data_IF_831790456459
#
_entry.id   IF_831790456459
#
_cell.length_a   1.000
_cell.length_b   1.000
_cell.length_c   1.000
_cell.angle_alpha   90.00
_cell.angle_beta   90.00
_cell.angle_gamma   90.00
#
_symmetry.space_group_name_H-M   'P 1'
#
loop_
_entity.id
_entity.type
_entity.pdbx_description
1 polymer ?
#
# COMPACT_ATOMS: atom_id res chain seq x y z
N UNK A 1 6.89 -21.88 -1.91
CA UNK A 1 8.12 -20.53 -1.89
C UNK A 1 6.92 -18.82 -1.96
N UNK A 2 6.71 -18.72 -0.32
CA UNK A 2 5.93 -17.96 0.20
C UNK A 2 6.08 -17.32 1.76
N UNK A 3 7.37 -17.62 1.86
CA UNK A 3 8.03 -17.22 3.38
C UNK A 3 8.78 -16.28 3.54
N UNK A 4 9.64 -16.07 2.34
CA UNK A 4 10.36 -14.83 2.40
C UNK A 4 10.35 -13.73 1.54
N UNK A 5 9.48 -13.63 1.45
CA UNK A 5 8.78 -12.31 0.79
C UNK A 5 8.36 -11.19 1.50
N UNK A 6 8.15 -11.00 2.59
CA UNK A 6 7.07 -10.20 3.31
C UNK A 6 7.66 -9.45 3.73
N UNK A 7 9.01 -8.31 3.61
CA UNK A 7 9.55 -7.28 4.50
C UNK A 7 8.77 -5.68 4.42
N UNK A 8 8.44 -5.63 2.98
CA UNK A 8 7.88 -4.18 3.31
C UNK A 8 6.66 -3.56 3.90
N UNK A 9 5.76 -4.40 4.10
CA UNK A 9 4.73 -3.95 4.97
C UNK A 9 5.30 -3.75 6.29
N UNK A 10 6.18 -4.31 6.93
CA UNK A 10 6.93 -4.24 7.91
C UNK A 10 8.02 -2.88 8.11
N UNK A 11 8.54 -2.78 7.29
CA UNK A 11 9.21 -1.57 6.49
C UNK A 11 8.36 -0.25 6.76
N UNK A 12 7.41 -0.24 6.00
CA UNK A 12 6.02 0.93 6.18
C UNK A 12 5.46 1.23 7.19
N UNK A 13 5.27 0.07 8.58
CA UNK A 13 5.29 0.43 9.67
C UNK A 13 6.92 1.01 10.37
N UNK A 14 8.04 0.19 10.74
CA UNK A 14 8.70 0.88 10.84
C UNK A 14 9.42 2.29 10.77
N UNK A 15 8.82 2.64 9.28
CA UNK A 15 9.48 4.25 8.73
C UNK A 15 8.40 4.99 9.52
N UNK A 16 7.09 4.63 9.76
CA UNK A 16 6.10 5.38 10.21
C UNK A 16 6.64 5.54 11.61
N UNK A 17 6.71 4.38 12.53
CA UNK A 17 7.07 4.72 14.15
C UNK A 17 8.34 5.54 14.17
N UNK A 18 9.61 5.47 13.50
CA UNK A 18 10.29 6.38 13.48
C UNK A 18 10.57 7.52 13.05
N UNK A 19 9.30 7.85 12.29
CA UNK A 19 8.87 9.60 11.87
C UNK A 19 7.84 9.91 13.07
N UNK A 20 7.01 9.26 13.73
CA UNK A 20 6.50 9.59 14.93
C UNK A 20 7.17 9.98 15.83
N UNK A 21 8.26 8.95 16.02
CA UNK A 21 9.13 8.85 17.32
C UNK A 21 10.01 10.36 17.20
N UNK A 22 10.13 10.72 16.06
CA UNK A 22 10.96 11.62 15.95
C UNK A 22 9.96 13.30 15.95
N UNK A 23 9.06 13.20 15.61
CA UNK A 23 7.91 14.23 15.80
C UNK A 23 7.81 14.48 17.45
N UNK A 24 7.07 13.37 18.25
CA UNK A 24 7.19 13.25 19.78
C UNK A 24 8.41 14.29 20.30
N UNK A 25 9.77 13.59 19.86
CA UNK A 25 10.72 13.98 20.52
C UNK A 25 10.90 15.37 20.39
N UNK A 26 10.99 16.03 18.64
CA UNK A 26 10.89 17.54 18.37
C UNK A 26 10.22 18.31 19.40
N UNK A 27 8.72 17.88 19.53
CA UNK A 27 7.66 18.75 19.87
C UNK A 27 8.09 18.53 21.66
N UNK A 28 8.41 17.70 22.18
CA UNK A 28 9.25 17.84 23.98
C UNK A 28 10.04 18.07 24.09
N UNK A 29 11.08 18.70 22.90
CA UNK A 29 12.01 19.23 22.82
C UNK A 29 11.97 21.38 22.47
N UNK A 30 10.80 21.28 21.91
CA UNK A 30 9.73 22.55 21.98
C UNK A 30 9.37 23.06 23.21
N UNK A 31 8.45 22.53 23.69
CA UNK A 31 7.94 22.66 25.25
C UNK A 31 9.12 22.45 26.39
N UNK A 32 10.23 22.31 25.85
CA UNK A 32 11.04 22.60 27.64
C UNK A 32 11.70 24.11 26.91
N UNK A 33 12.45 24.34 25.57
CA UNK A 33 13.07 25.33 25.02
C UNK A 33 11.78 26.94 25.78
N UNK A 34 10.75 26.50 25.21
CA UNK A 34 9.43 27.45 25.96
C UNK A 34 9.56 28.13 27.43
N UNK A 35 10.05 27.36 28.21
CA UNK A 35 9.66 26.99 29.53
C UNK A 35 10.60 27.74 30.14
N UNK A 36 12.53 27.04 30.09
CA UNK A 36 13.67 27.54 30.92
C UNK A 36 14.83 28.59 30.08
N UNK A 37 14.41 29.44 28.63
CA UNK A 37 15.16 30.12 28.22
C UNK A 37 16.45 29.60 28.09
N UNK A 38 17.12 29.26 26.96
CA UNK A 38 18.19 29.87 26.00
C UNK A 38 19.52 28.40 26.62
N UNK A 39 19.50 27.05 27.50
CA UNK A 39 20.43 26.24 27.66
C UNK A 39 20.02 24.77 27.41
N UNK A 40 20.87 24.54 25.64
CA UNK A 40 20.13 23.68 25.13
C UNK A 40 20.73 22.21 25.19
N UNK A 41 19.65 21.76 26.37
CA UNK A 41 19.92 20.59 26.66
C UNK A 41 19.02 19.75 25.75
N UNK A 42 19.57 18.82 25.14
CA UNK A 42 19.23 17.70 24.58
C UNK A 42 18.31 17.06 25.36
N UNK A 43 16.80 17.41 24.95
CA UNK A 43 15.40 17.19 25.33
C UNK A 43 15.84 15.44 26.07
N UNK A 44 15.68 14.96 26.94
CA UNK A 44 15.76 13.53 27.27
C UNK A 44 14.64 12.80 26.84
N UNK A 45 13.64 13.16 25.58
CA UNK A 45 12.89 12.80 25.08
C UNK A 45 13.36 12.58 23.48
N UNK A 46 14.57 12.96 23.17
CA UNK A 46 15.54 12.87 21.80
C UNK A 46 15.94 11.32 22.07
N UNK A 47 17.01 11.28 23.23
CA UNK A 47 17.52 10.17 23.80
C UNK A 47 16.55 8.83 23.73
N UNK A 48 15.12 8.97 24.33
CA UNK A 48 14.20 8.05 24.72
C UNK A 48 13.82 7.22 22.67
N UNK A 49 13.47 7.97 21.92
CA UNK A 49 13.66 7.67 20.52
C UNK A 49 14.84 7.60 19.99
N UNK A 50 15.49 7.54 20.05
CA UNK A 50 17.13 7.06 19.29
C UNK A 50 17.03 5.02 19.38
N UNK A 51 16.68 4.87 20.60
CA UNK A 51 16.38 2.80 20.42
C UNK A 51 15.75 2.93 19.35
N UNK A 52 14.38 3.42 19.22
CA UNK A 52 13.50 2.99 18.18
C UNK A 52 14.17 3.37 16.86
N UNK A 53 14.18 4.71 16.77
CA UNK A 53 14.76 5.04 14.99
C UNK A 53 15.82 3.98 14.79
N UNK A 54 16.91 3.32 15.77
CA UNK A 54 17.98 2.42 15.64
C UNK A 54 16.93 1.05 15.43
N UNK A 55 16.16 0.63 16.14
CA UNK A 55 15.83 -0.13 15.88
C UNK A 55 15.14 -0.53 14.47
N UNK A 56 14.18 0.55 13.87
CA UNK A 56 13.46 0.86 12.47
C UNK A 56 14.52 0.90 11.55
N UNK A 57 16.16 1.02 11.54
CA UNK A 57 16.93 1.01 10.44
C UNK A 57 17.75 -0.14 10.37
N UNK A 58 17.92 -0.82 12.04
CA UNK A 58 18.25 -2.08 11.79
C UNK A 58 17.39 -3.06 11.13
N UNK A 59 15.87 -3.30 11.18
CA UNK A 59 14.99 -3.98 10.72
C UNK A 59 14.96 -3.54 8.98
N UNK A 60 15.38 -2.56 9.00
CA UNK A 60 15.59 -2.29 7.08
C UNK A 60 16.86 -2.87 6.80
N UNK A 61 17.93 -2.69 7.09
CA UNK A 61 18.69 -3.81 6.75
C UNK A 61 19.28 -4.94 6.57
N UNK A 62 18.13 -5.22 8.03
CA UNK A 62 18.39 -6.51 8.42
C UNK A 62 18.23 -7.38 7.01
N UNK A 63 17.81 -7.26 6.34
CA UNK A 63 17.35 -7.89 4.63
C UNK A 63 18.63 -8.21 3.71
N UNK A 64 19.17 -6.39 3.86
CA UNK A 64 20.67 -6.43 2.75
C UNK A 64 21.69 -7.73 3.97
N UNK A 65 21.13 -7.48 5.46
CA UNK A 65 22.35 -8.26 5.90
C UNK A 65 22.54 -9.95 5.95
N UNK A 66 21.35 -10.27 5.73
CA UNK A 66 20.59 -11.23 5.20
C UNK A 66 20.89 -12.14 4.19
N UNK A 67 21.10 -11.75 3.25
CA UNK A 67 21.23 -11.48 1.94
C UNK A 67 22.80 -11.36 1.80
N UNK A 68 23.56 -10.90 2.15
CA UNK A 68 24.89 -11.15 2.63
C UNK A 68 25.32 -12.41 2.55
N UNK A 69 24.97 -12.83 4.11
CA UNK A 69 25.02 -13.50 4.93
C UNK A 69 24.74 -14.73 4.12
N UNK A 70 23.53 -15.29 3.31
CA UNK A 70 22.94 -16.21 1.90
C UNK A 70 23.76 -16.15 1.26
N UNK A 71 24.07 -15.13 0.71
CA UNK A 71 24.82 -14.99 -0.86
C UNK A 71 25.82 -14.02 -1.79
N UNK A 72 26.25 -13.76 -0.38
CA UNK A 72 27.87 -12.64 -0.64
C UNK A 72 26.85 -11.67 -0.98
N UNK A 73 25.98 -11.06 -1.09
CA UNK A 73 25.78 -9.76 -1.65
C UNK A 73 24.95 -8.78 -0.74
N UNK A 74 25.20 -7.77 -0.72
CA UNK A 74 24.00 -6.76 -0.48
C UNK A 74 22.72 -6.78 -1.23
N UNK A 75 22.30 -7.00 -2.29
CA UNK A 75 21.48 -6.76 -3.07
C UNK A 75 20.35 -7.70 -2.10
N UNK A 76 18.94 -7.03 -1.40
CA UNK A 76 18.09 -7.55 -0.50
C UNK A 76 17.49 -9.18 -1.54
N UNK A 77 17.71 -8.61 -2.66
CA UNK A 77 17.05 -9.47 -3.74
C UNK A 77 17.96 -9.62 -4.81
N UNK A 78 19.00 -10.58 -4.59
CA UNK A 78 19.72 -10.58 -6.37
C UNK A 78 19.56 -11.57 -7.29
N UNK A 79 18.35 -11.09 -8.04
CA UNK A 79 17.47 -11.86 -9.38
C UNK A 79 18.62 -12.96 -9.78
N UNK A 80 19.50 -12.16 -10.56
CA UNK A 80 20.81 -13.15 -10.89
C UNK A 80 20.70 -14.29 -10.35
N UNK A 81 20.70 -14.75 -9.06
CA UNK A 81 20.63 -16.40 -8.81
C UNK A 81 19.57 -17.23 -8.54
N UNK A 82 18.41 -16.44 -8.62
CA UNK A 82 17.15 -16.65 -8.31
C UNK A 82 16.46 -17.82 -9.38
N UNK A 83 15.67 -18.92 -9.38
CA UNK A 83 15.62 -19.82 -10.62
C UNK A 83 14.21 -19.55 -11.45
N UNK A 84 13.62 -18.18 -11.01
CA UNK A 84 12.86 -17.93 -11.99
C UNK A 84 13.44 -16.57 -13.05
N UNK A 85 14.88 -16.39 -12.78
CA UNK A 85 15.53 -15.25 -13.68
C UNK A 85 16.61 -16.36 -14.14
N UNK A 86 16.66 -17.52 -14.22
CA UNK A 86 17.31 -19.08 -15.15
C UNK A 86 17.63 -17.81 -16.46
N UNK A 87 16.53 -17.84 -17.00
CA UNK A 87 16.46 -17.41 -18.55
C UNK A 87 17.04 -15.38 -18.43
N UNK A 88 18.09 -15.79 -19.23
CA UNK A 88 19.09 -14.09 -19.77
C UNK A 88 18.70 -13.46 -20.01
N UNK A 89 17.12 -13.86 -20.92
CA UNK A 89 16.81 -12.64 -21.39
C UNK A 89 15.42 -11.27 -20.79
N UNK A 90 15.16 -12.33 -19.47
CA UNK A 90 13.92 -11.53 -18.45
C UNK A 90 15.21 -11.02 -17.79
N UNK A 91 16.38 -11.39 -16.95
CA UNK A 91 17.35 -10.53 -16.38
C UNK A 91 17.64 -9.77 -17.03
N UNK A 92 18.13 -9.39 -18.34
CA UNK A 92 19.09 -8.57 -18.90
C UNK A 92 17.90 -7.28 -19.97
N UNK A 93 16.81 -8.03 -19.54
CA UNK A 93 15.15 -6.64 -19.99
C UNK A 93 15.50 -5.47 -18.40
N UNK A 94 15.54 -6.61 -17.32
CA UNK A 94 15.85 -5.12 -16.15
C UNK A 94 17.37 -5.08 -15.72
N UNK A 95 18.38 -4.80 -16.29
CA UNK A 95 19.48 -4.68 -16.49
C UNK A 95 20.37 -5.71 -15.60
N UNK A 96 19.43 -6.84 -14.61
CA UNK A 96 20.07 -7.82 -13.90
C UNK A 96 19.72 -7.00 -11.59
N UNK A 97 18.76 -5.68 -12.40
CA UNK A 97 18.77 -4.79 -11.11
C UNK A 97 17.17 -5.05 -10.52
N UNK A 98 16.74 -5.09 -9.23
CA UNK A 98 15.61 -5.13 -8.77
C UNK A 98 14.70 -4.05 -8.58
N UNK A 99 15.27 -3.15 -9.18
CA UNK A 99 15.14 -1.45 -9.02
C UNK A 99 15.31 -0.84 -9.75
N UNK A 100 15.06 0.05 -10.39
CA UNK A 100 15.28 1.41 -11.41
C UNK A 100 14.26 2.71 -11.30
N UNK A 101 14.99 3.91 -11.03
CA UNK A 101 14.28 5.23 -11.02
C UNK A 101 13.08 5.21 -12.09
N UNK A 102 13.49 4.94 -13.31
CA UNK A 102 12.51 4.48 -14.39
C UNK A 102 11.13 3.95 -14.63
N UNK A 103 11.21 3.01 -13.11
CA UNK A 103 10.02 2.74 -13.22
C UNK A 103 8.69 3.27 -12.24
N UNK A 104 9.57 4.47 -11.65
CA UNK A 104 8.86 5.43 -10.64
C UNK A 104 7.55 5.63 -11.26
N UNK A 105 7.51 6.26 -12.53
CA UNK A 105 6.09 6.77 -12.90
C UNK A 105 4.96 5.76 -13.73
N UNK A 106 5.78 4.10 -13.63
CA UNK A 106 4.57 3.22 -14.12
C UNK A 106 4.28 2.68 -13.16
N UNK A 107 5.32 2.58 -11.57
CA UNK A 107 4.46 1.90 -10.27
C UNK A 107 3.36 3.03 -9.37
N UNK A 108 3.84 4.31 -9.84
CA UNK A 108 2.70 5.25 -9.44
C UNK A 108 1.58 5.24 -10.11
N UNK A 109 1.72 5.14 -11.68
CA UNK A 109 0.23 4.77 -11.97
C UNK A 109 -0.04 3.22 -12.13
N UNK A 110 0.46 2.45 -11.40
CA UNK A 110 0.06 1.15 -11.09
C UNK A 110 -1.12 1.41 -9.97
N UNK A 111 -0.31 1.98 -8.96
CA UNK A 111 -0.68 1.88 -7.55
C UNK A 111 -1.28 2.90 -6.59
N UNK A 112 -1.78 3.83 -7.72
CA UNK A 112 -2.84 5.29 -7.52
C UNK A 112 -3.65 5.89 -8.28
N UNK A 113 -3.36 5.42 -9.47
CA UNK A 113 -4.25 5.85 -10.60
C UNK A 113 -4.86 5.07 -11.59
N UNK A 114 -4.23 4.00 -11.87
CA UNK A 114 -4.58 2.63 -13.00
C UNK A 114 -6.34 2.36 -12.06
N UNK A 115 -7.08 1.89 -13.23
CA UNK A 115 -8.77 1.37 -12.45
C UNK A 115 -8.59 0.08 -13.10
N UNK A 116 -7.49 -1.01 -12.80
CA UNK A 116 -7.53 -2.25 -13.52
C UNK A 116 -8.48 -3.00 -12.97
N UNK A 117 -9.89 -2.82 -13.46
CA UNK A 117 -10.60 -3.96 -13.01
C UNK A 117 -11.57 -3.49 -14.24
N UNK A 118 -12.47 -4.62 -14.77
CA UNK A 118 -13.13 -4.92 -15.56
C UNK A 118 -14.79 -5.25 -15.19
N UNK A 119 -15.52 -4.20 -15.58
CA UNK A 119 -17.11 -4.30 -15.31
C UNK A 119 -17.36 -5.71 -16.55
N UNK A 120 -18.18 -6.86 -15.80
CA UNK A 120 -18.86 -7.60 -16.59
C UNK A 120 -20.58 -7.79 -15.95
N UNK A 121 -21.30 -7.95 -17.16
CA UNK A 121 -22.67 -8.73 -16.76
C UNK A 121 -22.88 -9.81 -16.02
N UNK A 122 -22.06 -10.42 -16.22
CA UNK A 122 -21.81 -11.92 -15.05
C UNK A 122 -21.36 -11.90 -14.26
N UNK A 123 -21.72 -12.49 -12.97
CA UNK A 123 -21.44 -12.50 -11.69
C UNK A 123 -19.92 -13.14 -11.39
N UNK A 124 -18.82 -12.35 -10.94
CA UNK A 124 -19.43 -11.34 -9.82
C UNK A 124 -19.22 -10.11 -10.38
N UNK A 125 -19.47 -9.86 -11.29
CA UNK A 125 -19.76 -8.49 -12.46
C UNK A 125 -18.38 -7.77 -11.86
N UNK A 126 -17.78 -7.74 -11.05
CA UNK A 126 -16.29 -6.81 -10.90
C UNK A 126 -15.13 -7.81 -11.34
N UNK A 127 -14.35 -7.88 -12.39
CA UNK A 127 -13.11 -8.29 -12.87
C UNK A 127 -11.97 -8.03 -12.59
N UNK A 128 -10.86 -8.49 -12.48
CA UNK A 128 -9.16 -7.89 -12.59
C UNK A 128 -9.36 -7.73 -14.06
N UNK A 129 -8.10 -6.33 -14.09
CA UNK A 129 -8.10 -5.93 -15.58
C UNK A 129 -6.72 -7.31 -16.40
N UNK A 130 -5.95 -6.51 -17.08
CA UNK A 130 -5.19 -7.12 -18.03
C UNK A 130 -3.44 -6.89 -16.66
N UNK A 131 -3.07 -8.38 -16.90
CA UNK A 131 -1.52 -8.26 -16.28
C UNK A 131 -0.30 -7.49 -17.11
N UNK A 132 -0.83 -7.28 -18.78
CA UNK A 132 -0.25 -6.25 -19.50
C UNK A 132 -0.03 -4.74 -18.71
N UNK A 133 1.34 -4.49 -19.28
CA UNK A 133 2.07 -3.21 -19.05
C UNK A 133 0.95 -2.18 -20.15
N UNK A 134 0.30 -1.12 -19.77
CA UNK A 134 -0.27 -0.51 -21.06
C UNK A 134 1.06 0.14 -21.57
N UNK A 135 1.27 0.67 -22.87
CA UNK A 135 1.87 1.08 -23.84
C UNK A 135 2.42 2.56 -23.18
N UNK A 136 2.03 3.42 -22.42
CA UNK A 136 2.32 4.99 -21.79
C UNK A 136 3.70 4.62 -21.50
N UNK A 137 4.46 3.95 -20.88
CA UNK A 137 5.89 3.54 -20.26
C UNK A 137 6.45 2.65 -20.98
N UNK A 138 7.44 2.92 -22.07
CA UNK A 138 8.17 2.57 -23.30
C UNK A 138 9.95 1.99 -22.19
N UNK A 139 9.66 3.07 -21.59
CA UNK A 139 11.21 2.87 -20.81
C UNK A 139 11.06 2.19 -19.48
N UNK A 140 9.97 1.59 -18.92
CA UNK A 140 9.91 1.00 -17.82
C UNK A 140 10.63 -0.39 -17.90
N UNK A 141 11.42 -0.64 -16.76
CA UNK A 141 11.70 -1.87 -16.58
C UNK A 141 10.95 -3.06 -15.41
N UNK A 142 10.16 -3.37 -16.30
CA UNK A 142 9.05 -4.24 -15.46
C UNK A 142 9.25 -5.78 -15.82
N UNK A 143 9.72 -6.38 -15.04
CA UNK A 143 10.01 -8.45 -15.54
C UNK A 143 8.26 -8.72 -14.87
N UNK A 144 7.51 -8.59 -14.25
CA UNK A 144 6.93 -9.35 -13.74
C UNK A 144 5.81 -8.11 -13.35
N UNK A 145 4.88 -7.80 -14.21
CA UNK A 145 3.32 -7.12 -13.75
C UNK A 145 2.26 -7.92 -13.53
N UNK A 146 1.27 -7.63 -12.43
CA UNK A 146 0.48 -8.55 -11.77
C UNK A 146 -0.88 -7.45 -12.17
N UNK A 147 -1.78 -8.38 -11.79
CA UNK A 147 -3.26 -8.03 -11.64
C UNK A 147 -3.39 -6.73 -11.13
N UNK A 148 -2.34 -5.92 -10.45
CA UNK A 148 -2.23 -4.58 -9.48
C UNK A 148 -4.10 -3.90 -9.64
N UNK A 149 -4.41 -3.63 -8.51
CA UNK A 149 -5.53 -2.81 -8.41
C UNK A 149 -5.12 -1.62 -7.36
N UNK A 150 -5.10 0.12 -8.39
CA UNK A 150 -4.59 0.89 -7.47
C UNK A 150 -5.43 1.74 -6.03
N UNK A 151 -4.56 1.57 -4.88
CA UNK A 151 -5.09 2.06 -3.54
C UNK A 151 -6.53 2.89 -3.94
N UNK A 152 -6.92 3.51 -4.59
CA UNK A 152 -7.83 4.58 -4.19
C UNK A 152 -9.50 3.41 -4.81
N UNK A 153 -8.89 2.15 -5.86
CA UNK A 153 -10.06 1.38 -5.98
C UNK A 153 -10.34 0.04 -4.97
N UNK A 154 -8.85 -0.15 -4.72
CA UNK A 154 -8.67 -1.48 -3.36
C UNK A 154 -9.56 -1.32 -2.21
N UNK A 155 -9.29 0.01 -1.57
CA UNK A 155 -9.83 0.69 -0.46
C UNK A 155 -10.12 2.04 -0.42
N UNK A 156 -10.94 2.48 -1.64
CA UNK A 156 -11.70 3.99 -1.43
C UNK A 156 -11.99 4.54 -0.20
N UNK A 157 -12.23 3.74 0.82
CA UNK A 157 -12.41 4.31 2.24
C UNK A 157 -11.68 4.89 2.95
N UNK A 158 -10.56 3.69 2.95
CA UNK A 158 -9.69 4.59 3.55
C UNK A 158 -8.80 5.11 2.78
N UNK A 159 -8.74 5.43 1.92
CA UNK A 159 -7.77 6.26 0.85
C UNK A 159 -8.60 7.41 0.85
N UNK A 160 -10.08 7.86 0.35
CA UNK A 160 -10.69 9.49 1.31
C UNK A 160 -10.47 9.50 2.46
N UNK A 161 -10.40 8.84 3.72
CA UNK A 161 -10.09 9.35 4.72
C UNK A 161 -8.82 9.95 5.02
N UNK A 162 -7.48 9.30 4.36
CA UNK A 162 -6.38 9.45 4.67
C UNK A 162 -6.07 10.30 3.60
N UNK A 163 -6.59 10.77 2.58
CA UNK A 163 -6.71 12.04 1.68
C UNK A 163 -7.31 13.21 2.32
N UNK A 164 -8.71 13.02 1.78
CA UNK A 164 -9.48 14.43 1.88
C UNK A 164 -9.84 14.93 3.47
N UNK A 165 -9.71 13.25 4.74
CA UNK A 165 -10.07 13.65 5.37
C UNK A 165 -8.94 14.16 6.02
N UNK A 166 -7.68 13.88 6.16
CA UNK A 166 -6.25 14.70 6.28
C UNK A 166 -6.29 15.87 5.94
N UNK A 167 -6.14 16.57 4.39
CA UNK A 167 -6.57 17.65 4.54
C UNK A 167 -7.78 18.90 4.98
N UNK A 168 -9.04 18.34 5.29
CA UNK A 168 -9.81 18.74 6.17
C UNK A 168 -9.31 18.75 7.53
N UNK A 169 -8.51 18.00 8.29
CA UNK A 169 -7.92 18.01 9.63
C UNK A 169 -7.02 19.10 9.47
N UNK A 170 -5.92 18.70 8.63
CA UNK A 170 -4.92 19.68 8.43
C UNK A 170 -5.54 21.52 8.24
N UNK A 171 -6.51 21.48 7.66
CA UNK A 171 -7.37 23.12 7.25
C UNK A 171 -7.74 23.08 9.20
N UNK A 172 -8.82 22.92 9.72
CA UNK A 172 -9.54 22.78 10.53
C UNK A 172 -8.84 22.71 12.16
N UNK A 173 -8.14 21.34 11.84
CA UNK A 173 -7.81 21.24 13.26
C UNK A 173 -5.94 21.81 13.46
N UNK A 174 -5.54 22.39 14.23
CA UNK A 174 -3.98 22.93 13.76
C UNK A 174 -3.35 22.01 14.95
N UNK A 175 -4.02 21.22 15.72
CA UNK A 175 -3.05 20.58 16.75
C UNK A 175 -2.89 19.31 15.69
N UNK A 176 -3.47 18.78 14.75
CA UNK A 176 -3.00 17.75 13.99
C UNK A 176 -2.33 17.61 12.85
N UNK A 177 -2.07 18.93 12.30
CA UNK A 177 -0.81 19.39 10.76
C UNK A 177 0.48 18.88 11.09
N UNK A 178 1.14 18.75 12.29
CA UNK A 178 1.99 17.86 12.27
C UNK A 178 2.25 17.10 12.29
N UNK A 179 1.37 15.91 13.06
CA UNK A 179 0.68 14.73 12.72
C UNK A 179 0.62 14.32 11.52
N UNK A 180 -0.21 14.90 10.89
CA UNK A 180 -0.40 14.41 9.56
C UNK A 180 0.82 14.89 8.28
N UNK A 181 1.57 15.98 8.52
CA UNK A 181 3.08 16.00 7.76
C UNK A 181 3.57 14.97 7.88
N UNK A 182 3.87 14.78 9.36
CA UNK A 182 4.62 13.55 9.76
C UNK A 182 4.49 12.27 9.31
N UNK A 183 3.18 11.95 9.34
CA UNK A 183 2.28 10.45 8.18
C UNK A 183 3.05 10.05 6.97
N UNK A 184 2.77 11.58 6.25
CA UNK A 184 2.60 11.68 4.65
C UNK A 184 3.89 11.49 4.29
N UNK A 185 4.88 12.48 4.92
CA UNK A 185 6.33 12.50 4.78
C UNK A 185 6.77 10.99 5.02
N UNK A 186 6.40 10.27 5.76
CA UNK A 186 7.13 9.07 6.62
C UNK A 186 6.86 8.25 5.35
N UNK A 187 5.66 7.96 4.30
CA UNK A 187 5.22 7.50 3.23
C UNK A 187 6.29 7.46 2.16
N UNK A 188 7.05 8.31 2.03
CA UNK A 188 7.70 9.14 0.50
C UNK A 188 8.67 8.13 0.00
N UNK A 189 10.05 7.52 1.63
CA UNK A 189 10.45 6.80 1.06
C UNK A 189 10.52 5.58 0.57
N UNK A 190 9.75 5.04 1.12
CA UNK A 190 8.60 3.34 1.10
C UNK A 190 7.89 3.65 -0.40
N UNK A 191 7.05 4.59 -0.60
CA UNK A 191 6.56 5.03 -1.80
C UNK A 191 7.66 4.78 -3.14
N UNK A 192 8.27 5.45 -2.97
CA UNK A 192 9.44 5.56 -3.70
C UNK A 192 9.94 4.30 -4.48
N UNK A 193 10.54 3.76 -2.96
CA UNK A 193 11.22 2.10 -2.95
C UNK A 193 10.19 1.41 -3.78
N UNK A 194 8.86 0.88 -3.31
CA UNK A 194 7.79 0.34 -4.01
C UNK A 194 7.52 0.43 -5.88
N UNK A 195 7.92 2.10 -6.00
CA UNK A 195 7.56 2.80 -7.94
C UNK A 195 8.52 2.21 -8.40
N UNK A 196 9.51 1.84 -7.99
CA UNK A 196 11.02 1.54 -8.44
C UNK A 196 10.97 0.47 -8.90
N UNK A 197 10.26 -0.44 -8.19
CA UNK A 197 10.41 -2.02 -8.28
C UNK A 197 10.23 -2.60 -9.58
N UNK A 198 11.22 -3.60 -9.62
CA UNK A 198 10.61 -4.41 -11.10
C UNK A 198 9.73 -5.09 -11.31
N UNK A 199 9.25 -5.10 -10.31
CA UNK A 199 7.50 -6.01 -10.03
C UNK A 199 6.44 -5.64 -9.48
N UNK A 200 5.35 -5.42 -10.23
CA UNK A 200 4.22 -5.20 -9.37
C UNK A 200 3.04 -6.51 -9.09
N UNK A 201 2.60 -6.31 -7.83
CA UNK A 201 1.73 -6.80 -7.42
C UNK A 201 0.56 -6.32 -6.58
N UNK A 202 -0.51 -7.64 -6.62
CA UNK A 202 -1.40 -7.00 -5.90
C UNK A 202 -1.18 -7.33 -4.55
N UNK A 203 -0.44 -7.89 -3.53
CA UNK A 203 0.08 -8.01 -2.44
C UNK A 203 0.69 -6.42 -1.83
N UNK A 204 1.60 -5.82 -2.79
CA UNK A 204 2.21 -4.76 -2.81
C UNK A 204 1.37 -3.70 -2.11
N UNK A 205 0.31 -3.37 -2.96
CA UNK A 205 -1.34 -2.67 -2.75
C UNK A 205 -1.42 -2.72 -0.96
N UNK A 206 -1.37 -3.43 -0.83
CA UNK A 206 -1.25 -4.07 1.17
C UNK A 206 -0.41 -3.45 1.95
N UNK A 207 0.78 -3.03 1.07
CA UNK A 207 1.57 -2.30 1.83
C UNK A 207 1.42 -0.83 2.56
N UNK A 208 0.67 -0.55 2.03
CA UNK A 208 0.20 1.07 2.17
C UNK A 208 -0.60 1.01 3.06
N UNK A 209 -1.39 0.26 3.69
CA UNK A 209 -2.11 -0.26 5.12
C UNK A 209 -1.84 0.66 5.74
N UNK A 210 -0.87 0.13 6.08
CA UNK A 210 -0.25 0.69 7.88
C UNK A 210 -0.32 2.55 8.11
N UNK A 211 0.52 2.75 6.58
CA UNK A 211 0.49 4.31 6.17
C UNK A 211 -1.19 5.12 6.08
N UNK A 212 -2.28 4.35 5.48
CA UNK A 212 -3.64 4.40 4.89
C UNK A 212 -4.63 4.39 6.38
N UNK A 213 -4.20 3.66 7.15
CA UNK A 213 -5.07 3.75 8.48
C UNK A 213 -4.74 4.27 9.24
N UNK A 214 -3.37 4.77 9.36
CA UNK A 214 -2.77 6.05 10.28
C UNK A 214 -3.30 7.28 9.50
N UNK A 215 -3.23 7.53 8.61
CA UNK A 215 -3.79 8.80 8.13
C UNK A 215 -5.21 8.80 8.28
N UNK A 216 -6.06 7.82 7.54
CA UNK A 216 -7.47 7.74 7.42
C UNK A 216 -7.66 8.06 9.65
N UNK A 217 -7.16 7.78 10.41
CA UNK A 217 -7.34 8.02 11.81
C UNK A 217 -6.98 9.75 12.09
N UNK A 218 -6.30 10.28 11.55
CA UNK A 218 -5.93 11.36 11.79
C UNK A 218 -7.02 12.24 10.63
N UNK A 219 -7.87 11.76 9.61
CA UNK A 219 -8.62 12.29 8.81
C UNK A 219 -9.89 12.40 9.40
N UNK A 220 -10.31 10.92 10.32
CA UNK A 220 -11.72 10.86 10.87
C UNK A 220 -11.45 11.93 12.19
N UNK A 221 -10.51 12.28 12.82
CA UNK A 221 -10.40 13.40 13.90
C UNK A 221 -11.15 14.47 13.41
N UNK A 222 -10.61 14.95 11.95
CA UNK A 222 -10.79 15.88 11.40
C UNK A 222 -12.39 15.89 10.94
N UNK A 223 -12.95 14.93 10.44
CA UNK A 223 -14.24 15.08 10.39
C UNK A 223 -15.02 14.91 11.50
N UNK A 224 -14.21 14.37 12.71
CA UNK A 224 -15.41 14.70 14.15
C UNK A 224 -15.13 15.67 14.39
N UNK A 225 -14.45 17.10 14.40
CA UNK A 225 -14.54 18.40 14.34
C UNK A 225 -15.65 19.29 13.97
N UNK A 226 -15.99 18.60 12.46
CA UNK A 226 -17.05 19.37 11.51
C UNK A 226 -18.92 19.42 12.51
N UNK A 227 -19.41 20.23 12.23
CA UNK A 227 -20.74 20.53 12.63
C UNK A 227 -21.41 19.18 12.13
N UNK A 228 -22.74 19.18 13.09
CA UNK A 228 -23.28 17.79 12.86
C UNK A 228 -24.15 16.97 11.93
N UNK A 229 -24.11 18.18 10.98
CA UNK A 229 -24.66 17.68 9.52
C UNK A 229 -24.11 17.06 8.41
N UNK A 230 -22.76 17.89 8.51
CA UNK A 230 -21.28 17.92 7.22
C UNK A 230 -20.93 16.29 7.65
N UNK A 231 -20.54 16.79 8.95
CA UNK A 231 -20.24 15.16 9.87
C UNK A 231 -20.94 13.94 9.35
N UNK A 232 -22.20 13.80 9.87
CA UNK A 232 -23.13 12.65 9.22
C UNK A 232 -22.95 12.46 7.41
N UNK A 233 -23.19 13.62 6.67
CA UNK A 233 -22.86 13.14 5.17
C UNK A 233 -21.35 12.73 5.29
N UNK A 234 -20.63 13.35 5.30
CA UNK A 234 -18.79 12.68 5.41
C UNK A 234 -18.38 11.13 5.91
N UNK A 235 -19.49 11.42 6.79
CA UNK A 235 -19.44 9.94 7.57
C UNK A 235 -20.35 8.84 6.87
N UNK A 236 -21.47 9.31 6.44
CA UNK A 236 -22.01 8.37 5.10
C UNK A 236 -21.33 8.26 3.75
N UNK A 237 -20.38 8.52 3.24
CA UNK A 237 -19.65 8.87 2.12
C UNK A 237 -18.55 8.07 2.36
N UNK A 238 -18.08 8.05 3.75
CA UNK A 238 -16.85 7.41 3.79
C UNK A 238 -17.44 5.58 4.00
N UNK A 239 -18.95 5.51 4.72
CA UNK A 239 -19.31 4.06 5.04
C UNK A 239 -19.50 3.73 3.39
N UNK A 240 -19.78 4.35 2.62
CA UNK A 240 -20.77 3.89 1.07
C UNK A 240 -19.45 3.67 0.50
N UNK A 241 -17.89 4.33 0.79
CA UNK A 241 -17.22 3.63 0.08
C UNK A 241 -16.67 2.61 0.66
N UNK A 242 -16.63 2.31 2.17
CA UNK A 242 -16.06 0.74 2.94
C UNK A 242 -16.88 -0.13 2.36
N UNK A 243 -18.24 0.04 2.20
CA UNK A 243 -18.46 -0.90 1.06
C UNK A 243 -18.63 -1.14 -0.35
N UNK A 244 -18.27 -0.36 -0.68
CA UNK A 244 -17.70 -0.40 -2.38
C UNK A 244 -16.28 -1.15 -2.40
N UNK A 245 -15.53 -0.80 -1.22
CA UNK A 245 -13.94 -1.49 -1.32
C UNK A 245 -14.11 -3.00 -0.69
N UNK A 246 -15.26 -3.42 0.20
CA UNK A 246 -15.51 -4.97 0.59
C UNK A 246 -16.59 -5.58 -0.82
N UNK A 247 -17.13 -5.15 -1.33
CA UNK A 247 -17.86 -5.77 -2.42
C UNK A 247 -17.02 -5.82 -3.36
N UNK A 248 -15.63 -4.69 -4.09
CA UNK A 248 -14.83 -5.09 -4.57
C UNK A 248 -14.09 -6.05 -4.54
N UNK A 249 -13.30 -6.16 -2.99
CA UNK A 249 -12.85 -7.34 -2.53
C UNK A 249 -12.88 -8.55 -2.57
N UNK A 250 -14.36 -8.58 -2.23
CA UNK A 250 -14.91 -10.00 -2.29
C UNK A 250 -15.46 -10.98 -3.71
N UNK A 251 -15.81 -9.53 -5.06
CA UNK A 251 -16.03 -9.78 -6.20
C UNK A 251 -14.45 -10.52 -6.76
N UNK A 252 -13.60 -9.71 -6.91
CA UNK A 252 -12.19 -9.90 -7.19
C UNK A 252 -11.70 -11.54 -6.54
N UNK A 253 -11.63 -11.41 -5.48
CA UNK A 253 -10.93 -12.81 -4.32
C UNK A 253 -11.57 -13.53 -5.25
N UNK A 254 -12.95 -13.80 -5.04
CA UNK A 254 -14.10 -15.28 -5.50
C UNK A 254 -13.32 -15.49 -7.17
N UNK A 255 -13.19 -14.16 -7.78
CA UNK A 255 -12.75 -14.64 -8.59
C UNK A 255 -11.57 -15.28 -9.29
N UNK A 256 -10.54 -14.58 -8.18
CA UNK A 256 -9.21 -15.24 -8.14
C UNK A 256 -9.44 -16.19 -7.37
N UNK A 257 -9.33 -16.91 -6.99
CA UNK A 257 -9.67 -18.23 -6.05
C UNK A 257 -10.49 -19.08 -6.65
N UNK A 258 -11.59 -18.22 -7.45
CA UNK A 258 -12.20 -19.91 -8.32
C UNK A 258 -11.65 -19.87 -10.17
N UNK A 259 -10.64 -19.49 -10.24
CA UNK A 259 -10.06 -19.13 -11.79
C UNK A 259 -8.69 -18.70 -12.51
N UNK A 260 -8.65 -18.27 -11.36
CA UNK A 260 -6.76 -17.55 -11.67
C UNK A 260 -5.62 -18.29 -10.65
N UNK A 261 -6.19 -18.85 -9.09
CA UNK A 261 -5.12 -19.16 -8.22
C UNK A 261 -4.97 -20.50 -8.66
N UNK A 262 -3.36 -21.13 -9.19
CA UNK A 262 -2.97 -22.57 -8.94
C UNK A 262 -3.07 -23.33 -7.84
N UNK A 263 -3.44 -24.40 -8.39
CA UNK A 263 -3.22 -25.52 -7.53
C UNK A 263 -4.62 -25.74 -6.87
N UNK A 264 -5.74 -25.02 -7.19
CA UNK A 264 -6.81 -25.34 -7.01
C UNK A 264 -7.46 -26.75 -7.58
N UNK A 265 -8.28 -27.26 -6.73
CA UNK A 265 -8.78 -28.81 -6.95
C UNK A 265 -9.78 -28.44 -7.93
N UNK A 266 -9.62 -29.16 -8.84
CA UNK A 266 -10.82 -29.05 -10.18
C UNK A 266 -12.63 -29.17 -9.49
N UNK A 267 -12.78 -29.68 -8.53
CA UNK A 267 -14.33 -30.10 -7.77
C UNK A 267 -14.40 -28.28 -7.20
N UNK A 268 -13.54 -27.53 -6.67
CA UNK A 268 -13.33 -26.17 -6.44
C UNK A 268 -14.23 -25.08 -7.58
N UNK A 269 -13.17 -25.59 -8.77
CA UNK A 269 -13.55 -24.44 -9.76
C UNK A 269 -14.91 -24.60 -10.86
N UNK A 270 -15.45 -26.24 -10.24
CA UNK A 270 -16.64 -26.61 -10.62
C UNK A 270 -17.57 -25.78 -10.46
N UNK A 271 -17.09 -25.94 -9.13
CA UNK A 271 -18.54 -25.31 -7.72
C UNK A 271 -18.89 -24.12 -8.09
N UNK A 272 -17.79 -23.00 -7.99
CA UNK A 272 -17.28 -21.35 -8.86
C UNK A 272 -18.34 -21.38 -9.80
N UNK A 273 -17.53 -22.37 -10.94
CA UNK A 273 -18.60 -21.89 -12.24
C UNK A 273 -20.41 -22.49 -12.26
N UNK A 274 -20.23 -23.12 -11.65
CA UNK A 274 -22.32 -23.27 -10.77
C UNK A 274 -22.63 -22.43 -10.14
N UNK A 275 -21.74 -21.88 -9.24
CA UNK A 275 -22.56 -21.01 -8.45
C UNK A 275 -22.28 -19.72 -9.77
N UNK A 276 -21.38 -19.10 -10.49
CA UNK A 276 -21.86 -18.17 -11.35
C UNK A 276 -22.69 -18.64 -12.24
N UNK A 277 -22.94 -19.39 -12.52
CA UNK A 277 -24.20 -20.17 -13.65
C UNK A 277 -25.71 -19.55 -13.18
N UNK A 278 -25.87 -19.95 -11.72
CA UNK A 278 -26.77 -20.17 -10.50
C UNK A 278 -27.03 -18.67 -10.54
N UNK A 279 -26.24 -17.81 -10.17
CA UNK A 279 -26.59 -16.56 -10.02
C UNK A 279 -26.98 -15.66 -11.67
N UNK A 280 -25.83 -15.98 -12.79
CA UNK A 280 -26.46 -15.16 -13.66
C UNK A 280 -27.86 -15.77 -14.40
N UNK A 281 -28.21 -17.13 -13.74
CA UNK A 281 -29.21 -17.75 -14.69
C UNK A 281 -30.61 -17.08 -13.46
N UNK A 282 -30.65 -16.70 -12.65
CA UNK A 282 -31.60 -15.83 -11.49
C UNK A 282 -32.05 -14.23 -11.75
N UNK A 283 -30.69 -13.67 -12.17
CA UNK A 283 -31.06 -12.77 -12.86
C UNK A 283 -31.78 -12.13 -14.13
N UNK A 284 -31.45 -12.91 -15.05
CA UNK A 284 -31.75 -13.31 -16.12
C UNK A 284 -33.40 -13.53 -16.83
N UNK A 285 -34.00 -14.53 -15.26
CA UNK A 285 -35.25 -14.43 -14.63
C UNK A 285 -36.24 -13.58 -14.25
N UNK A 286 -35.46 -12.45 -13.85
CA UNK A 286 -36.22 -11.59 -12.71
C UNK A 286 -37.17 -11.01 -13.87
N UNK A 287 -38.87 -10.22 -13.97
CA UNK A 287 -39.36 -9.55 -14.90
C UNK A 287 -39.17 -8.36 -14.60
N UNK A 288 -38.79 -7.42 -16.38
CA UNK A 288 -38.82 -6.09 -16.33
C UNK A 288 -40.10 -5.14 -15.57
#
# INVERSE_FOLDING_TARGET
>A
MSIHTRPPTGLFALTLLGCVAVARAARGAQVTMDREGLRAFVPAGIIRCIPLGLACVAGALSLNALAYAKFGTFDPAPLRISRPYANPERINAIDGKSMHAVNIPYGFYTYVVRPNFRLERGFPWIYLGSNTPGHHFPSAKIDLPDHTLAMPYAMPGLFVLATAGCLLAFAIVPALRVAIAVVWLAAIPMSVALFAAVATAQRYTGDFCPLLITAASLGLAGVSALRPFPRFIALGFAGLATAAAVAATWALTLHYQGETLWGVPEEARANYRELRRAVDETLLRRPR
#
